data_IF_005251715947
#
_entry.id   IF_005251715947
#
_cell.length_a   1.000
_cell.length_b   1.000
_cell.length_c   1.000
_cell.angle_alpha   90.00
_cell.angle_beta   90.00
_cell.angle_gamma   90.00
#
_symmetry.space_group_name_H-M   'P 1'
#
loop_
_entity.id
_entity.type
_entity.pdbx_description
1 polymer ?
#
# COMPACT_ATOMS: atom_id res chain seq x y z
N UNK A 1 14.40 13.62 -7.42
CA UNK A 1 13.80 12.11 -7.37
C UNK A 1 15.66 11.04 -6.83
N UNK A 2 16.35 11.20 -7.66
CA UNK A 2 17.59 10.50 -7.02
C UNK A 2 17.81 10.15 -6.10
N UNK A 3 17.95 11.32 -5.16
CA UNK A 3 18.50 11.76 -3.73
C UNK A 3 17.22 11.09 -2.85
N UNK A 4 16.20 10.64 -3.28
CA UNK A 4 14.71 10.48 -2.43
C UNK A 4 15.03 9.11 -2.67
N UNK A 5 15.18 8.57 -3.87
CA UNK A 5 15.67 7.07 -4.09
C UNK A 5 16.55 6.62 -3.34
N UNK A 6 17.32 7.02 -2.91
CA UNK A 6 18.65 6.77 -2.02
C UNK A 6 17.96 6.85 -0.30
N UNK A 7 16.85 7.28 -0.23
CA UNK A 7 16.75 7.39 1.34
C UNK A 7 17.07 8.73 2.17
N UNK A 8 17.18 9.85 0.96
CA UNK A 8 17.61 11.03 1.94
C UNK A 8 16.15 11.84 1.71
N UNK A 9 16.12 12.44 3.08
CA UNK A 9 15.06 13.42 2.93
C UNK A 9 15.53 14.78 2.70
N UNK A 10 14.14 15.74 2.23
CA UNK A 10 14.79 16.32 1.03
C UNK A 10 13.37 17.67 1.83
N UNK A 11 13.76 18.61 2.15
CA UNK A 11 13.19 20.47 2.42
C UNK A 11 12.98 20.58 1.22
N UNK A 12 11.87 20.90 0.53
CA UNK A 12 11.66 21.90 -0.41
C UNK A 12 12.10 23.13 0.04
N UNK A 13 12.79 23.81 -1.43
CA UNK A 13 12.78 25.48 -1.53
C UNK A 13 11.66 25.77 -1.51
N UNK A 14 11.36 27.04 -0.53
CA UNK A 14 10.27 27.97 0.12
C UNK A 14 10.04 28.96 -1.67
N UNK A 15 9.34 29.62 -1.32
CA UNK A 15 8.59 30.44 -2.42
C UNK A 15 9.08 31.99 -2.01
N UNK A 16 9.92 32.43 -2.56
CA UNK A 16 10.38 34.23 -2.19
C UNK A 16 10.97 35.13 -3.31
N UNK A 17 11.58 35.87 -2.81
CA UNK A 17 12.26 36.86 -3.78
C UNK A 17 13.55 36.00 -4.02
N UNK A 18 13.78 35.75 -5.12
CA UNK A 18 15.31 35.21 -5.82
C UNK A 18 16.33 36.30 -5.65
N UNK A 19 17.67 35.69 -6.09
CA UNK A 19 18.65 36.53 -6.60
C UNK A 19 18.72 37.26 -7.67
N UNK A 20 17.53 36.95 -8.74
CA UNK A 20 17.62 37.39 -9.80
C UNK A 20 16.08 38.96 -9.43
N UNK A 21 15.87 39.36 -8.27
CA UNK A 21 14.44 39.59 -8.11
C UNK A 21 13.18 39.69 -8.69
N UNK A 22 13.28 38.10 -9.15
CA UNK A 22 12.14 37.61 -9.59
C UNK A 22 11.27 36.83 -8.02
N UNK A 23 10.17 36.85 -8.12
CA UNK A 23 9.39 36.02 -7.14
C UNK A 23 9.32 34.72 -7.65
N UNK A 24 9.89 33.38 -7.07
CA UNK A 24 9.34 31.97 -7.40
C UNK A 24 10.19 30.99 -6.09
N UNK A 25 9.98 29.36 -7.03
CA UNK A 25 10.13 28.82 -6.40
C UNK A 25 11.59 28.54 -5.99
N UNK A 26 12.65 28.39 -4.81
CA UNK A 26 13.89 28.35 -5.29
C UNK A 26 14.94 28.83 -4.12
N UNK A 27 14.04 29.65 -3.22
CA UNK A 27 14.54 29.98 -2.22
C UNK A 27 14.73 29.27 -0.97
N UNK A 28 15.92 29.35 -0.57
CA UNK A 28 16.18 28.25 0.71
C UNK A 28 15.37 28.56 1.81
N UNK A 29 14.64 27.69 2.75
CA UNK A 29 13.72 27.27 3.57
C UNK A 29 14.26 27.98 4.58
N UNK A 30 13.11 29.00 5.59
CA UNK A 30 13.80 29.64 6.92
C UNK A 30 13.77 28.66 7.86
N UNK A 31 15.32 28.93 8.50
CA UNK A 31 16.00 28.62 9.93
C UNK A 31 14.75 28.19 10.46
N UNK A 32 13.78 28.53 11.03
CA UNK A 32 12.75 28.02 11.67
C UNK A 32 11.81 26.73 11.44
N UNK A 33 11.80 26.81 9.91
CA UNK A 33 10.96 25.97 9.13
C UNK A 33 12.27 24.65 9.22
N UNK A 34 13.09 25.01 8.48
CA UNK A 34 14.02 23.33 8.57
C UNK A 34 14.39 23.04 10.21
N UNK A 35 14.55 23.74 11.12
CA UNK A 35 14.58 23.46 12.59
C UNK A 35 13.24 22.84 12.77
N UNK A 36 11.88 22.68 12.32
CA UNK A 36 11.29 21.97 12.57
C UNK A 36 10.82 20.84 11.84
N UNK A 37 11.26 21.00 10.39
CA UNK A 37 11.53 19.72 9.69
C UNK A 37 12.41 18.63 10.81
N UNK A 38 13.44 19.04 11.03
CA UNK A 38 14.43 18.27 12.02
C UNK A 38 14.07 18.17 13.25
N UNK A 39 13.06 18.26 14.14
CA UNK A 39 12.46 18.42 15.38
C UNK A 39 11.52 16.85 14.75
N UNK A 40 10.97 17.29 14.06
CA UNK A 40 9.71 16.34 13.19
C UNK A 40 10.48 15.19 13.29
N UNK A 41 11.75 14.70 11.72
CA UNK A 41 12.60 13.78 11.37
C UNK A 41 12.91 13.11 12.58
N UNK A 42 13.29 14.07 13.92
CA UNK A 42 14.49 13.02 15.20
C UNK A 42 12.92 12.84 16.56
N UNK A 43 11.62 13.31 16.44
CA UNK A 43 10.77 12.68 17.39
C UNK A 43 9.94 11.14 16.80
N UNK A 44 10.41 11.53 15.15
CA UNK A 44 9.47 9.97 14.55
C UNK A 44 10.51 8.77 15.05
N UNK A 45 12.28 9.27 15.92
CA UNK A 45 12.26 8.09 16.58
C UNK A 45 12.32 7.67 17.73
N UNK A 46 11.71 8.53 18.44
CA UNK A 46 11.58 8.49 19.66
C UNK A 46 10.09 7.88 19.80
N UNK A 47 8.85 7.96 19.02
CA UNK A 47 7.82 7.66 18.32
C UNK A 47 7.38 5.96 19.29
N UNK A 48 6.21 5.96 19.57
CA UNK A 48 5.38 4.81 20.21
C UNK A 48 5.69 2.95 19.37
N UNK A 49 6.11 3.30 18.28
CA UNK A 49 6.23 2.18 17.30
C UNK A 49 8.25 1.92 17.20
N UNK A 50 8.62 2.74 17.85
CA UNK A 50 10.56 2.29 18.11
C UNK A 50 10.51 1.15 18.46
N UNK A 51 11.72 0.16 17.50
CA UNK A 51 11.93 -1.14 17.26
C UNK A 51 11.05 -2.06 17.12
N UNK A 52 9.49 -1.59 16.26
CA UNK A 52 8.57 -2.34 15.09
C UNK A 52 9.13 -2.43 14.16
N UNK A 53 8.81 -3.21 13.61
CA UNK A 53 8.88 -3.34 12.30
C UNK A 53 7.36 -3.90 11.58
N UNK A 54 7.16 -3.30 10.36
CA UNK A 54 5.67 -2.91 10.10
C UNK A 54 5.79 -3.15 8.68
N UNK A 55 5.23 -4.35 7.98
CA UNK A 55 4.70 -4.36 6.60
C UNK A 55 3.58 -4.30 6.35
N UNK A 56 3.13 -3.41 5.12
CA UNK A 56 2.18 -2.76 4.86
C UNK A 56 2.06 -2.89 3.25
N UNK A 57 0.93 -4.21 3.03
CA UNK A 57 0.01 -4.27 1.40
C UNK A 57 -0.32 -3.07 1.22
N UNK A 58 -0.12 -2.31 -0.21
CA UNK A 58 -0.89 -1.48 -0.86
C UNK A 58 -1.08 -1.20 -2.41
N UNK A 59 -2.42 -0.56 -2.31
CA UNK A 59 -2.56 -0.30 -3.92
C UNK A 59 -3.40 -1.43 -4.42
N UNK A 60 -3.67 -1.26 -6.23
CA UNK A 60 -4.31 -2.65 -6.14
C UNK A 60 -3.38 -3.71 -6.86
N UNK A 61 -3.60 -4.63 -7.34
CA UNK A 61 -2.88 -5.27 -8.28
C UNK A 61 -3.47 -5.67 -9.70
N UNK A 62 -2.62 -5.86 -10.72
CA UNK A 62 -2.66 -5.92 -12.04
C UNK A 62 -2.58 -7.29 -12.75
N UNK A 63 -3.65 -8.13 -12.94
CA UNK A 63 -3.48 -9.69 -13.57
C UNK A 63 -3.78 -9.48 -15.36
N UNK A 64 -2.30 -9.59 -15.68
CA UNK A 64 -2.04 -9.17 -17.15
C UNK A 64 -3.02 -10.85 -17.92
N UNK A 65 -4.05 -9.40 -19.20
CA UNK A 65 -4.52 -10.67 -19.90
C UNK A 65 -3.10 -10.84 -21.36
N UNK A 66 -2.69 -9.43 -22.06
CA UNK A 66 -2.07 -9.54 -22.57
C UNK A 66 -0.78 -8.26 -22.32
N UNK A 67 0.06 -7.96 -23.08
CA UNK A 67 1.08 -6.96 -22.84
C UNK A 67 0.36 -5.42 -22.59
N UNK A 68 -1.07 -5.58 -23.22
CA UNK A 68 -1.32 -3.50 -22.99
C UNK A 68 -2.99 -3.99 -22.18
N UNK A 69 -3.55 -5.22 -21.89
CA UNK A 69 -4.55 -5.13 -21.06
C UNK A 69 -4.48 -5.75 -19.48
N UNK A 70 -4.57 -5.86 -18.67
CA UNK A 70 -5.22 -6.31 -17.29
C UNK A 70 -6.51 -6.31 -17.15
N UNK A 71 -6.77 -6.96 -15.81
CA UNK A 71 -7.52 -7.15 -14.96
C UNK A 71 -7.01 -6.51 -13.37
N UNK A 72 -7.60 -5.35 -12.59
CA UNK A 72 -7.00 -5.39 -11.92
C UNK A 72 -8.79 -3.99 -10.90
N UNK A 73 -8.36 -3.34 -9.74
CA UNK A 73 -8.87 -2.83 -8.92
C UNK A 73 -8.57 -1.17 -9.05
N UNK A 74 -10.04 -0.62 -8.33
CA UNK A 74 -10.24 0.61 -8.69
C UNK A 74 -9.37 1.18 -7.40
N UNK A 75 -8.60 0.56 -7.06
CA UNK A 75 -7.43 1.14 -5.43
C UNK A 75 -6.57 2.08 -6.03
N UNK A 76 -6.70 3.18 -5.26
CA UNK A 76 -5.48 4.21 -5.31
C UNK A 76 -4.13 3.92 -4.65
N UNK A 77 -3.94 3.15 -3.81
CA UNK A 77 -2.58 2.86 -2.62
C UNK A 77 -3.38 3.90 -1.38
N UNK A 78 -3.79 4.98 -1.66
CA UNK A 78 -3.87 6.16 -0.69
C UNK A 78 -3.73 5.92 0.87
N UNK A 79 -4.53 4.71 1.08
CA UNK A 79 -4.72 4.33 2.73
C UNK A 79 -3.36 3.72 3.10
N UNK A 80 -3.28 2.61 2.57
CA UNK A 80 -1.63 2.40 2.80
C UNK A 80 -0.68 3.15 2.97
N UNK A 81 -0.40 4.06 2.12
CA UNK A 81 0.55 4.90 1.97
C UNK A 81 0.63 5.85 3.21
N UNK A 82 -0.64 6.45 3.86
CA UNK A 82 -0.97 7.25 4.77
C UNK A 82 -0.44 6.50 5.80
N UNK A 83 -1.17 4.87 6.18
CA UNK A 83 -0.57 4.34 7.11
C UNK A 83 0.89 4.02 7.30
N UNK A 84 1.54 4.05 6.08
CA UNK A 84 2.81 3.38 6.15
C UNK A 84 3.88 4.89 6.67
N UNK A 85 3.19 6.23 5.98
CA UNK A 85 4.14 7.54 6.76
C UNK A 85 3.90 7.69 7.98
N UNK A 86 1.93 7.11 8.54
CA UNK A 86 1.74 7.73 9.97
C UNK A 86 2.67 6.63 11.14
N UNK A 87 2.95 5.25 10.54
CA UNK A 87 3.71 4.41 10.97
C UNK A 87 4.89 4.85 11.40
N UNK A 88 5.86 4.99 10.29
CA UNK A 88 7.03 5.61 9.90
C UNK A 88 6.96 7.21 10.61
N UNK A 89 6.35 7.98 10.89
CA UNK A 89 6.27 8.76 11.54
C UNK A 89 6.34 8.77 12.99
N UNK A 90 5.92 7.67 13.85
CA UNK A 90 6.19 7.01 15.05
C UNK A 90 7.35 6.22 15.20
N UNK A 91 8.10 6.18 14.59
CA UNK A 91 9.16 5.33 15.00
C UNK A 91 9.20 3.91 14.13
N UNK A 92 8.36 3.79 13.47
CA UNK A 92 8.39 2.11 13.04
C UNK A 92 9.58 1.92 11.67
N UNK A 93 10.23 0.93 12.16
CA UNK A 93 10.65 0.29 10.78
C UNK A 93 9.56 -0.07 9.45
N UNK A 94 9.36 0.77 8.78
CA UNK A 94 8.27 0.44 7.81
C UNK A 94 8.83 -0.11 5.95
N UNK A 95 8.06 -1.44 5.85
CA UNK A 95 8.33 -1.94 4.76
C UNK A 95 7.22 -2.25 4.23
N UNK A 96 7.04 -1.59 2.95
CA UNK A 96 6.07 -1.04 1.90
C UNK A 96 6.14 -2.06 0.66
N UNK A 97 4.91 -2.66 0.61
CA UNK A 97 4.77 -3.69 -0.74
C UNK A 97 3.56 -2.98 -1.66
N UNK A 98 4.09 -2.61 -2.37
CA UNK A 98 2.98 -1.62 -3.39
C UNK A 98 2.52 -2.02 -4.76
N UNK A 99 1.46 -2.00 -5.24
CA UNK A 99 1.18 -2.73 -6.65
C UNK A 99 1.14 -1.14 -7.13
N UNK A 100 0.98 -1.23 -8.26
CA UNK A 100 1.21 0.04 -9.46
C UNK A 100 0.03 1.16 -9.01
N UNK A 101 0.74 2.42 -8.79
CA UNK A 101 0.52 3.34 -7.72
C UNK A 101 1.33 4.50 -8.14
N UNK A 102 0.97 5.97 -8.60
CA UNK A 102 1.83 6.75 -8.40
C UNK A 102 1.60 7.77 -6.85
N UNK A 103 2.45 7.23 -5.91
CA UNK A 103 2.13 7.59 -5.12
C UNK A 103 3.51 7.53 -3.85
N UNK A 104 3.74 8.81 -3.82
CA UNK A 104 5.58 8.32 -2.62
C UNK A 104 5.26 8.79 -1.12
N UNK A 105 5.85 8.61 -0.46
CA UNK A 105 5.80 8.60 0.82
C UNK A 105 6.28 9.69 1.20
N UNK A 106 5.93 10.46 2.53
CA UNK A 106 6.44 11.67 3.05
C UNK A 106 7.78 11.58 4.21
N UNK A 107 7.92 10.23 4.27
CA UNK A 107 8.89 9.48 5.14
C UNK A 107 9.55 8.42 4.84
N UNK A 108 10.88 8.46 4.96
CA UNK A 108 11.73 7.23 4.48
C UNK A 108 11.56 6.10 4.90
N UNK A 109 11.03 4.91 4.35
CA UNK A 109 10.84 3.84 4.31
C UNK A 109 12.13 2.75 4.45
N UNK A 110 11.94 1.96 5.66
CA UNK A 110 13.17 1.03 5.59
C UNK A 110 13.18 -0.16 4.61
N UNK A 111 12.47 -0.53 3.83
CA UNK A 111 11.94 -0.96 2.17
C UNK A 111 10.93 -0.98 1.42
N UNK A 112 11.13 -0.23 -0.05
CA UNK A 112 9.55 -0.39 -0.90
C UNK A 112 10.41 -1.08 -1.82
N UNK A 113 9.19 -2.10 -1.98
CA UNK A 113 9.03 -3.10 -3.19
C UNK A 113 8.05 -3.16 -4.14
N UNK A 114 7.89 -2.73 -5.02
CA UNK A 114 7.05 -2.23 -6.01
C UNK A 114 6.29 -4.11 -6.96
N UNK A 115 5.64 -4.24 -6.39
CA UNK A 115 4.84 -5.43 -7.22
C UNK A 115 4.00 -5.22 -8.29
N UNK A 116 3.33 -6.03 -9.07
CA UNK A 116 2.52 -5.78 -10.56
C UNK A 116 1.33 -6.32 -9.97
N UNK A 117 1.78 -8.09 -9.75
CA UNK A 117 0.23 -9.29 -9.73
C UNK A 117 0.51 -9.17 -8.27
N UNK A 118 -0.82 -10.03 -7.53
CA UNK A 118 -1.08 -11.10 -6.88
C UNK A 118 -0.12 -11.93 -6.83
N UNK A 119 0.28 -12.29 -7.29
CA UNK A 119 1.97 -13.60 -7.34
C UNK A 119 2.41 -12.46 -6.57
N UNK A 120 3.20 -11.41 -7.25
CA UNK A 120 4.25 -11.16 -6.49
C UNK A 120 4.37 -10.83 -5.33
N UNK A 121 2.82 -9.91 -5.28
CA UNK A 121 2.53 -9.60 -3.85
C UNK A 121 2.48 -10.98 -2.78
N UNK A 122 2.39 -11.85 -2.94
CA UNK A 122 1.99 -13.11 -2.25
C UNK A 122 3.58 -13.48 -1.93
N UNK A 123 4.49 -13.41 -3.03
CA UNK A 123 5.73 -14.08 -2.64
C UNK A 123 6.75 -12.74 -1.70
N UNK A 124 6.36 -11.53 -2.02
CA UNK A 124 6.79 -10.90 -1.25
C UNK A 124 6.21 -11.03 -0.03
N UNK A 125 5.49 -10.65 0.69
CA UNK A 125 4.32 -10.64 1.58
C UNK A 125 4.80 -11.80 2.68
N UNK A 126 4.89 -13.02 1.98
CA UNK A 126 5.04 -14.26 2.39
C UNK A 126 6.63 -14.38 2.98
N UNK A 127 7.29 -13.77 2.14
CA UNK A 127 8.60 -14.14 2.50
C UNK A 127 9.38 -13.04 3.81
N UNK A 128 8.60 -11.86 3.56
CA UNK A 128 9.07 -10.72 4.46
C UNK A 128 8.33 -11.06 6.06
N UNK A 129 6.68 -11.58 6.06
CA UNK A 129 6.53 -11.95 7.47
C UNK A 129 7.34 -12.43 8.40
N UNK A 130 7.93 -13.30 8.08
CA UNK A 130 8.73 -13.90 9.17
C UNK A 130 9.91 -12.83 9.92
N UNK A 131 9.96 -11.85 9.11
CA UNK A 131 11.23 -10.84 9.76
C UNK A 131 9.75 -9.24 10.39
N UNK A 132 8.76 -9.34 10.37
CA UNK A 132 7.98 -8.02 10.96
C UNK A 132 7.08 -8.87 12.30
N UNK A 133 6.84 -7.38 13.16
CA UNK A 133 5.95 -7.44 14.08
C UNK A 133 4.29 -7.44 13.88
N UNK A 134 4.15 -6.41 12.84
CA UNK A 134 3.72 -6.62 11.95
C UNK A 134 2.82 -6.25 11.06
N UNK A 135 1.89 -6.86 10.38
CA UNK A 135 1.32 -6.93 9.01
C UNK A 135 0.07 -6.00 8.69
N UNK A 136 -0.01 -5.17 7.93
CA UNK A 136 -1.17 -4.70 7.51
C UNK A 136 -1.89 -4.60 6.15
N UNK A 137 -2.77 -5.50 5.77
CA UNK A 137 -3.25 -5.87 4.45
C UNK A 137 -4.36 -5.15 3.79
N UNK A 138 -3.26 -3.74 3.50
CA UNK A 138 -4.47 -2.73 2.89
C UNK A 138 -4.21 -2.83 1.27
N UNK A 139 -3.88 -3.44 0.85
CA UNK A 139 -4.02 -3.87 -0.67
C UNK A 139 -5.07 -4.51 -1.40
N UNK A 140 -5.64 -4.20 -2.54
CA UNK A 140 -6.57 -4.36 -3.36
C UNK A 140 -6.28 -5.62 -4.28
N UNK A 141 -6.04 -6.62 -3.76
CA UNK A 141 -5.57 -7.93 -4.55
C UNK A 141 -6.71 -8.30 -5.47
N UNK A 142 -6.51 -8.97 -6.65
CA UNK A 142 -7.97 -9.38 -7.39
C UNK A 142 -7.85 -10.95 -6.89
N UNK A 143 -9.01 -11.01 -6.86
CA UNK A 143 -9.26 -12.40 -6.53
C UNK A 143 -9.13 -13.55 -7.51
N UNK A 144 -9.22 -12.89 -8.71
CA UNK A 144 -8.86 -13.93 -10.13
C UNK A 144 -7.54 -13.41 -11.52
N UNK A 145 -6.77 -14.04 -11.61
CA UNK A 145 -6.14 -13.96 -12.83
C UNK A 145 -6.28 -14.73 -13.88
N UNK A 146 -6.03 -14.34 -15.05
CA UNK A 146 -6.33 -15.40 -16.19
C UNK A 146 -5.05 -16.49 -16.40
N UNK A 147 -6.15 -17.70 -16.33
CA UNK A 147 -5.40 -18.90 -16.55
C UNK A 147 -3.76 -18.77 -17.59
N UNK A 148 -4.02 -18.34 -18.79
CA UNK A 148 -3.04 -18.01 -19.60
C UNK A 148 -3.08 -16.95 -20.10
N UNK A 149 -1.85 -16.05 -20.06
CA UNK A 149 -1.62 -14.52 -20.29
C UNK A 149 -0.94 -14.93 -22.01
N UNK A 150 -1.33 -14.06 -22.78
CA UNK A 150 -1.41 -13.45 -24.22
C UNK A 150 0.11 -12.91 -24.34
N UNK A 151 1.36 -13.82 -25.23
CA UNK A 151 2.79 -12.88 -25.38
C UNK A 151 2.37 -11.77 -26.08
N UNK A 152 0.93 -11.98 -27.09
CA UNK A 152 1.21 -10.83 -27.82
C UNK A 152 -0.20 -9.83 -27.60
N UNK A 153 -0.69 -8.56 -27.93
CA UNK A 153 -1.94 -8.30 -28.28
C UNK A 153 -2.82 -9.17 -28.58
N UNK A 154 -3.99 -9.39 -28.07
CA UNK A 154 -5.76 -10.00 -28.66
C UNK A 154 -5.63 -9.04 -29.79
N UNK A 155 -5.81 -9.31 -30.55
CA UNK A 155 -6.44 -8.36 -31.77
C UNK A 155 -7.70 -8.61 -31.75
N UNK A 156 -8.74 -7.79 -31.60
CA UNK A 156 -10.04 -7.89 -31.97
C UNK A 156 -10.33 -8.35 -33.06
N UNK A 157 -11.34 -9.51 -33.22
CA UNK A 157 -12.22 -10.20 -34.38
C UNK A 157 -13.01 -9.51 -34.56
N UNK A 158 -13.41 -9.51 -35.95
CA UNK A 158 -14.21 -9.03 -36.80
C UNK A 158 -15.87 -9.45 -36.34
N UNK A 159 -16.08 -10.21 -35.54
CA UNK A 159 -17.13 -11.10 -35.50
C UNK A 159 -17.08 -12.25 -34.27
N UNK A 160 -17.23 -11.91 -33.18
CA UNK A 160 -17.17 -12.89 -31.83
C UNK A 160 -17.06 -12.34 -30.35
N UNK A 161 -17.56 -13.13 -29.38
CA UNK A 161 -17.29 -12.68 -28.02
C UNK A 161 -15.71 -13.00 -27.56
N UNK A 162 -15.27 -12.21 -26.62
CA UNK A 162 -13.81 -12.81 -26.30
C UNK A 162 -14.37 -13.08 -25.21
N UNK A 163 -14.16 -14.31 -24.64
CA UNK A 163 -14.13 -15.53 -23.14
C UNK A 163 -12.60 -15.24 -22.35
N UNK A 164 -12.54 -14.83 -21.25
CA UNK A 164 -11.43 -14.96 -20.83
C UNK A 164 -11.21 -16.28 -19.43
N UNK A 165 -10.72 -17.29 -19.81
CA UNK A 165 -10.97 -18.47 -18.47
C UNK A 165 -9.96 -17.89 -17.50
N UNK A 166 -10.48 -17.72 -16.42
CA UNK A 166 -10.01 -16.82 -14.81
C UNK A 166 -9.84 -18.44 -13.91
N UNK A 167 -8.65 -18.07 -12.94
CA UNK A 167 -8.66 -18.63 -11.75
C UNK A 167 -7.95 -18.10 -10.73
N UNK A 168 -8.60 -18.77 -9.51
CA UNK A 168 -8.57 -17.39 -8.15
C UNK A 168 -6.82 -17.65 -8.00
N UNK A 169 -6.74 -16.50 -7.55
CA UNK A 169 -5.33 -16.19 -6.59
C UNK A 169 -5.11 -16.90 -5.65
N UNK A 170 -3.83 -16.37 -4.84
CA UNK A 170 -3.71 -16.91 -3.37
C UNK A 170 -4.14 -15.75 -2.59
N UNK A 171 -4.81 -16.61 -1.76
CA UNK A 171 -5.14 -15.91 -0.42
C UNK A 171 -3.90 -14.81 0.27
N UNK A 172 -3.39 -14.10 0.45
CA UNK A 172 -2.37 -13.68 1.56
C UNK A 172 -2.92 -13.87 2.40
N UNK A 173 -3.53 -13.14 2.95
CA UNK A 173 -4.00 -12.82 4.51
C UNK A 173 -4.16 -14.35 4.91
N UNK A 174 -5.01 -15.06 4.22
CA UNK A 174 -5.36 -16.32 4.76
C UNK A 174 -3.69 -17.11 5.26
N UNK A 175 -3.30 -17.26 4.14
CA UNK A 175 -1.66 -17.90 4.19
C UNK A 175 -0.79 -17.25 5.09
N UNK A 176 -0.71 -15.88 5.37
CA UNK A 176 0.04 -15.14 6.69
C UNK A 176 -0.85 -15.55 8.04
N UNK A 177 -2.07 -15.62 8.28
CA UNK A 177 -2.71 -15.92 9.02
C UNK A 177 -2.19 -17.56 9.57
N UNK A 178 -2.46 -18.70 8.54
CA UNK A 178 -1.71 -19.80 8.98
C UNK A 178 0.20 -19.59 9.47
N UNK A 179 0.31 -18.69 9.00
CA UNK A 179 1.83 -18.96 9.25
C UNK A 179 1.77 -18.07 10.51
N UNK A 180 1.62 -17.36 10.73
CA UNK A 180 1.12 -16.56 12.44
C UNK A 180 1.26 -17.40 13.32
N UNK A 181 -0.04 -18.64 13.16
CA UNK A 181 -0.18 -19.35 14.38
C UNK A 181 1.05 -20.33 14.86
N UNK A 182 1.94 -20.27 14.17
CA UNK A 182 3.86 -20.57 14.45
C UNK A 182 4.64 -19.92 15.01
N UNK A 183 4.16 -18.11 15.03
CA UNK A 183 5.12 -17.08 15.30
C UNK A 183 4.27 -16.49 15.93
N UNK A 184 3.66 -16.60 17.21
CA UNK A 184 2.91 -15.92 18.44
C UNK A 184 3.95 -14.32 18.65
N UNK A 185 2.91 -13.79 18.82
CA UNK A 185 3.36 -12.44 19.09
C UNK A 185 3.01 -11.49 17.88
N UNK A 186 3.18 -11.77 16.41
CA UNK A 186 2.76 -11.22 15.22
C UNK A 186 1.28 -10.84 15.23
N UNK A 187 1.25 -9.60 15.01
CA UNK A 187 -0.14 -8.71 14.45
C UNK A 187 -0.46 -8.75 13.29
N UNK A 188 -1.46 -9.02 12.31
CA UNK A 188 -2.16 -8.93 11.47
C UNK A 188 -3.43 -8.23 11.33
N UNK A 189 -3.43 -7.41 10.50
CA UNK A 189 -4.65 -6.54 10.39
C UNK A 189 -5.07 -6.77 8.29
N UNK A 190 -6.51 -6.88 8.82
CA UNK A 190 -6.95 -7.22 7.45
C UNK A 190 -7.83 -5.91 7.61
N UNK A 191 -8.31 -5.76 5.38
CA UNK A 191 -9.36 -5.03 5.39
C UNK A 191 -10.56 -5.53 4.68
N UNK A 192 -11.73 -5.07 5.05
CA UNK A 192 -12.84 -5.21 4.26
C UNK A 192 -13.32 -4.22 3.66
N UNK A 193 -14.03 -4.26 2.38
CA UNK A 193 -14.49 -3.62 1.75
C UNK A 193 -15.48 -3.88 1.58
N UNK A 194 -17.21 -3.95 1.74
CA UNK A 194 -18.08 -4.65 1.39
C UNK A 194 -19.96 -3.85 1.36
N UNK A 195 -20.56 -4.19 0.50
CA UNK A 195 -21.67 -3.34 0.12
C UNK A 195 -23.02 -4.50 1.24
N UNK A 196 -23.07 -5.42 1.24
CA UNK A 196 -23.75 -6.03 1.86
C UNK A 196 -23.55 -6.29 3.47
N UNK A 197 -24.45 -7.08 4.11
CA UNK A 197 -23.78 -7.79 5.35
C UNK A 197 -22.87 -7.63 5.87
N UNK A 198 -22.81 -6.29 6.21
CA UNK A 198 -20.90 -5.54 6.44
C UNK A 198 -20.22 -6.65 7.22
N UNK A 199 -20.98 -6.19 8.75
CA UNK A 199 -20.23 -6.78 9.82
C UNK A 199 -20.16 -8.06 9.96
N UNK A 200 -20.98 -8.98 9.57
CA UNK A 200 -20.96 -10.39 9.37
C UNK A 200 -20.25 -10.86 8.91
N UNK A 201 -19.38 -10.38 7.46
CA UNK A 201 -18.92 -10.87 6.49
C UNK A 201 -17.42 -10.65 6.84
N UNK A 202 -17.17 -9.10 7.80
CA UNK A 202 -16.19 -8.70 8.18
C UNK A 202 -15.50 -9.70 9.45
N UNK A 203 -16.31 -10.55 10.43
CA UNK A 203 -16.28 -10.92 11.40
C UNK A 203 -16.06 -12.40 11.06
N UNK A 204 -16.72 -12.57 10.11
CA UNK A 204 -16.14 -14.23 9.24
C UNK A 204 -14.81 -14.52 8.59
N UNK A 205 -14.36 -13.01 7.64
CA UNK A 205 -13.11 -12.92 7.45
C UNK A 205 -12.22 -12.58 8.37
N UNK A 206 -12.42 -11.86 9.38
CA UNK A 206 -11.64 -12.07 10.90
C UNK A 206 -10.82 -13.56 11.10
N UNK A 207 -12.25 -14.20 11.50
CA UNK A 207 -12.03 -15.64 12.03
C UNK A 207 -11.55 -16.32 11.19
N UNK A 208 -12.01 -16.36 9.89
CA UNK A 208 -11.35 -17.40 8.82
C UNK A 208 -10.03 -17.28 8.42
N UNK A 209 -9.44 -16.14 8.10
CA UNK A 209 -8.15 -15.77 8.25
C UNK A 209 -7.15 -15.32 9.37
N UNK A 210 -7.74 -15.81 10.24
CA UNK A 210 -7.38 -15.74 11.84
C UNK A 210 -6.52 -14.04 12.12
N UNK A 211 -7.19 -12.77 11.38
CA UNK A 211 -6.89 -11.83 12.08
C UNK A 211 -6.98 -11.29 13.30
N UNK A 212 -6.00 -10.32 13.63
CA UNK A 212 -5.98 -9.61 15.00
C UNK A 212 -7.09 -8.71 15.11
N UNK A 213 -7.28 -7.96 13.85
CA UNK A 213 -7.60 -6.85 13.32
C UNK A 213 -8.33 -6.70 12.24
N UNK A 214 -9.46 -5.99 12.19
CA UNK A 214 -10.16 -5.83 10.91
C UNK A 214 -10.88 -4.51 10.43
N UNK A 215 -10.44 -3.84 9.62
CA UNK A 215 -11.11 -2.61 9.21
C UNK A 215 -12.06 -2.41 8.46
N UNK A 216 -13.36 -2.47 8.62
CA UNK A 216 -14.28 -2.57 7.73
C UNK A 216 -14.55 -0.84 7.15
N UNK A 217 -14.52 -1.03 5.81
CA UNK A 217 -14.80 -0.07 5.17
C UNK A 217 -16.65 -0.17 4.31
N UNK A 218 -17.61 0.50 4.55
CA UNK A 218 -18.97 0.52 3.52
C UNK A 218 -18.81 1.10 2.09
N UNK A 219 -19.36 0.84 1.34
CA UNK A 219 -19.44 1.82 0.03
C UNK A 219 -20.41 2.10 -0.03
N UNK A 220 -21.63 1.64 1.44
CA UNK A 220 -22.58 2.86 1.60
C UNK A 220 -22.17 3.94 2.03
N UNK A 221 -21.45 4.46 2.77
CA UNK A 221 -21.19 5.18 3.72
C UNK A 221 -20.39 6.79 2.51
N UNK A 222 -21.30 7.54 2.88
CA UNK A 222 -20.77 8.76 1.84
C UNK A 222 -19.62 9.16 2.12
N UNK A 223 -18.90 9.35 1.47
CA UNK A 223 -17.25 9.71 1.34
C UNK A 223 -16.11 8.49 2.19
N UNK A 224 -16.96 7.38 2.29
CA UNK A 224 -15.63 6.02 2.07
C UNK A 224 -15.60 5.70 0.65
N UNK A 225 -14.77 4.53 0.15
CA UNK A 225 -14.72 3.96 -0.79
C UNK A 225 -13.01 4.55 -1.52
N UNK A 226 -12.66 4.05 -2.67
CA UNK A 226 -11.54 3.58 -3.53
C UNK A 226 -11.43 5.53 -3.95
N UNK A 227 -10.12 5.98 -3.96
CA UNK A 227 -10.29 7.14 -4.20
C UNK A 227 -10.81 8.41 -3.17
N UNK A 228 -11.26 8.15 -2.26
CA UNK A 228 -11.72 9.06 -1.13
C UNK A 228 -10.52 9.72 -0.04
N UNK A 229 -10.74 10.82 0.37
CA UNK A 229 -9.62 10.97 1.48
C UNK A 229 -9.97 11.22 2.78
N UNK A 230 -11.22 10.73 2.70
CA UNK A 230 -11.62 9.94 4.44
C UNK A 230 -12.44 8.93 3.90
N UNK A 231 -11.68 8.23 5.61
CA UNK A 231 -12.40 7.13 5.48
C UNK A 231 -13.42 6.75 7.08
N UNK A 232 -14.37 5.97 7.12
CA UNK A 232 -14.80 5.54 8.25
C UNK A 232 -15.05 4.70 8.66
#
# INVERSE_FOLDING_TARGET
ETLRSYGNHIIEPGTGELASHLVGKGRMEEPEVIIRHLEEFFAAKEGELVGKRIMITTGPTYEKIDPVRFIGNYSSGKMGFALADECAARGAEVILVSGPVQLHTHYPMHQHLCVESAGQMFDAATSLFYNVDVAIMAAAVADYTPEQVADKKIKREKTGDMSLNLKPTQDIAACLGEIKERYPGKILVGFALETNNEQYNAEDKLKRKNLDFIVLNSLNDKGAGFRCDTNK
#
